data_IF_979001626027
#
_entry.id   IF_979001626027
#
_cell.length_a   1.000
_cell.length_b   1.000
_cell.length_c   1.000
_cell.angle_alpha   90.00
_cell.angle_beta   90.00
_cell.angle_gamma   90.00
#
_symmetry.space_group_name_H-M   'P 1'
#
loop_
_entity.id
_entity.type
_entity.pdbx_description
1 polymer ?
#
# COMPACT_ATOMS: atom_id res chain seq x y z
N UNK A 1 23.24 1.23 16.94
CA UNK A 1 22.15 0.26 16.40
C UNK A 1 21.68 -0.94 16.46
N UNK A 2 20.40 -1.42 16.59
CA UNK A 2 20.16 -2.80 17.02
C UNK A 2 20.79 -3.83 16.35
N UNK A 3 21.28 -5.22 16.49
CA UNK A 3 21.90 -5.93 15.54
C UNK A 3 20.46 -6.59 15.16
N UNK A 4 20.62 -6.65 13.05
CA UNK A 4 19.75 -7.44 12.92
C UNK A 4 19.27 -9.06 13.19
N UNK A 5 20.02 -9.37 14.66
CA UNK A 5 19.74 -10.65 14.57
C UNK A 5 18.69 -11.35 15.41
N UNK A 6 17.97 -10.26 16.26
CA UNK A 6 16.68 -10.70 16.37
C UNK A 6 15.37 -10.37 15.80
N UNK A 7 15.64 -9.73 14.59
CA UNK A 7 14.44 -9.56 13.47
C UNK A 7 14.99 -11.27 12.68
N UNK A 8 16.15 -11.11 12.38
CA UNK A 8 16.43 -12.21 11.32
C UNK A 8 15.43 -13.60 12.36
N UNK A 9 16.09 -13.63 13.44
CA UNK A 9 15.31 -15.21 14.60
C UNK A 9 14.03 -14.90 14.39
N UNK A 10 13.57 -14.00 14.63
CA UNK A 10 11.70 -13.82 14.73
C UNK A 10 11.30 -13.65 13.23
N UNK A 11 12.04 -13.50 12.28
CA UNK A 11 11.23 -13.72 10.59
C UNK A 11 11.38 -15.06 10.38
N UNK A 12 12.67 -16.01 10.30
CA UNK A 12 12.92 -17.11 10.60
C UNK A 12 11.50 -17.94 11.27
N UNK A 13 11.84 -17.62 12.86
CA UNK A 13 11.06 -18.59 13.17
C UNK A 13 9.34 -18.72 12.60
N UNK A 14 8.77 -17.26 12.53
CA UNK A 14 7.30 -17.19 12.13
C UNK A 14 7.48 -17.66 10.59
N UNK A 15 8.48 -17.75 10.35
CA UNK A 15 8.63 -18.03 8.42
C UNK A 15 8.29 -19.89 8.54
N UNK A 16 9.03 -20.72 9.23
CA UNK A 16 9.13 -21.81 9.50
C UNK A 16 7.42 -22.25 10.10
N UNK A 17 7.19 -21.68 11.14
CA UNK A 17 6.10 -22.09 11.76
C UNK A 17 4.74 -21.83 10.88
N UNK A 18 4.83 -20.95 10.32
CA UNK A 18 3.88 -20.47 8.97
C UNK A 18 3.20 -21.82 7.46
N UNK A 19 2.24 -22.48 8.21
CA UNK A 19 1.82 -23.82 7.20
C UNK A 19 1.36 -23.44 5.67
N UNK A 20 1.13 -21.91 5.28
CA UNK A 20 0.42 -21.58 4.67
C UNK A 20 1.61 -21.71 3.22
N UNK A 21 2.82 -21.45 3.90
CA UNK A 21 4.05 -21.28 3.03
C UNK A 21 4.86 -23.07 3.01
N UNK A 22 4.35 -23.51 3.46
CA UNK A 22 4.78 -25.00 3.35
C UNK A 22 4.92 -26.16 4.94
N UNK A 23 5.91 -26.96 4.74
CA UNK A 23 6.50 -27.96 6.02
C UNK A 23 7.54 -27.42 6.12
N UNK A 24 7.59 -27.21 7.71
CA UNK A 24 8.97 -26.42 8.49
C UNK A 24 9.63 -27.18 7.80
N UNK A 25 10.20 -28.55 7.75
CA UNK A 25 11.62 -28.42 7.29
C UNK A 25 12.12 -28.36 5.64
N UNK A 26 10.71 -28.05 4.79
CA UNK A 26 11.16 -27.53 3.29
C UNK A 26 11.70 -25.74 3.83
N UNK A 27 10.68 -25.16 4.85
CA UNK A 27 10.98 -24.27 4.81
C UNK A 27 12.07 -23.70 5.63
N UNK A 28 13.05 -24.38 6.57
CA UNK A 28 14.08 -24.57 7.05
C UNK A 28 14.95 -25.08 5.99
N UNK A 29 14.96 -25.79 5.13
CA UNK A 29 16.09 -26.26 3.92
C UNK A 29 16.01 -24.53 2.84
N UNK A 30 14.75 -24.11 2.68
CA UNK A 30 14.91 -22.77 1.93
C UNK A 30 15.41 -21.73 2.93
N UNK A 31 15.45 -21.38 3.87
CA UNK A 31 16.38 -20.70 4.97
C UNK A 31 17.87 -20.70 4.54
N UNK A 32 18.15 -22.37 4.69
CA UNK A 32 19.21 -22.84 4.76
C UNK A 32 20.08 -22.55 3.03
N UNK A 33 19.38 -22.99 2.11
CA UNK A 33 19.19 -22.99 0.45
C UNK A 33 19.98 -21.69 0.31
N UNK A 34 19.13 -20.26 0.82
CA UNK A 34 19.06 -18.98 0.30
C UNK A 34 20.50 -18.37 1.43
N UNK A 35 20.85 -18.92 2.45
CA UNK A 35 22.19 -18.60 2.82
C UNK A 35 23.34 -19.06 2.00
N UNK A 36 23.67 -20.34 1.28
CA UNK A 36 24.55 -20.46 0.41
C UNK A 36 24.40 -19.94 -1.09
N UNK A 37 23.43 -19.30 -1.86
CA UNK A 37 23.15 -18.27 -2.26
C UNK A 37 23.38 -17.28 -2.27
N UNK A 38 24.41 -16.40 -2.22
CA UNK A 38 25.16 -15.09 -2.45
C UNK A 38 24.28 -13.91 -2.78
N UNK A 39 22.99 -13.75 -2.08
CA UNK A 39 21.94 -13.04 -2.27
C UNK A 39 22.16 -12.10 -1.44
N UNK A 40 23.24 -11.42 -1.47
CA UNK A 40 23.70 -9.39 -0.75
C UNK A 40 23.74 -9.57 0.78
N UNK A 41 22.94 -8.19 1.04
CA UNK A 41 22.48 -8.04 2.01
C UNK A 41 22.57 -9.03 3.82
N UNK A 42 22.20 -8.15 4.62
CA UNK A 42 22.43 -9.01 5.53
C UNK A 42 20.34 -9.18 5.66
N UNK A 43 19.68 -8.38 4.89
CA UNK A 43 18.36 -8.06 4.78
C UNK A 43 17.77 -9.38 3.95
N UNK A 44 18.37 -9.25 2.92
CA UNK A 44 18.37 -10.23 1.75
C UNK A 44 18.14 -11.95 2.11
N UNK A 45 19.24 -12.09 3.21
CA UNK A 45 19.28 -13.40 4.37
C UNK A 45 18.09 -13.37 5.13
N UNK A 46 17.65 -12.30 5.38
CA UNK A 46 16.29 -12.40 6.19
C UNK A 46 15.42 -12.74 5.32
N UNK A 47 14.70 -11.94 4.48
CA UNK A 47 13.70 -11.97 3.76
C UNK A 47 13.54 -12.92 2.49
N UNK A 48 14.83 -12.92 1.69
CA UNK A 48 15.14 -13.55 0.51
C UNK A 48 14.22 -14.90 0.57
N UNK A 49 13.84 -15.94 1.95
CA UNK A 49 13.09 -17.06 1.93
C UNK A 49 11.80 -17.37 1.82
N UNK A 50 11.38 -15.68 2.32
CA UNK A 50 9.61 -15.38 2.94
C UNK A 50 9.37 -14.81 1.07
N UNK A 51 9.86 -14.48 0.32
CA UNK A 51 9.68 -13.78 -0.64
C UNK A 51 9.85 -14.77 -1.90
N UNK A 52 10.72 -16.53 -1.41
CA UNK A 52 10.94 -17.07 -2.65
C UNK A 52 9.80 -17.78 -2.72
N UNK A 53 9.22 -17.99 -0.95
CA UNK A 53 7.75 -19.06 -0.68
C UNK A 53 6.77 -18.69 -1.48
N UNK A 54 6.73 -17.30 -2.23
CA UNK A 54 5.85 -16.99 -2.78
C UNK A 54 5.76 -17.64 -4.45
N UNK A 55 6.93 -18.13 -4.74
CA UNK A 55 7.00 -18.88 -6.39
C UNK A 55 7.12 -20.43 -5.70
N UNK A 56 7.57 -20.84 -4.50
CA UNK A 56 7.77 -22.58 -4.53
C UNK A 56 6.61 -23.38 -4.87
N UNK A 57 4.99 -23.03 -5.06
CA UNK A 57 4.38 -23.49 -5.22
C UNK A 57 3.61 -23.49 -6.39
N UNK A 58 4.14 -22.17 -7.11
CA UNK A 58 3.96 -21.93 -8.26
C UNK A 58 4.60 -22.19 -9.77
N UNK A 59 3.20 -22.76 -10.76
CA UNK A 59 3.66 -23.16 -12.03
C UNK A 59 4.35 -21.89 -12.45
N UNK A 60 5.89 -22.41 -13.11
CA UNK A 60 6.46 -22.06 -14.03
C UNK A 60 6.11 -20.62 -14.65
N UNK A 61 4.87 -21.09 -15.56
CA UNK A 61 4.46 -20.19 -16.52
C UNK A 61 3.67 -18.62 -15.89
N UNK A 62 3.00 -18.85 -14.46
CA UNK A 62 2.57 -17.94 -13.33
C UNK A 62 3.52 -16.89 -12.60
N UNK A 63 5.07 -17.29 -12.66
CA UNK A 63 6.19 -16.56 -11.72
C UNK A 63 5.73 -15.41 -12.31
N UNK A 64 6.12 -15.07 -13.45
CA UNK A 64 5.98 -12.88 -14.05
C UNK A 64 4.53 -12.56 -13.10
N UNK A 65 3.52 -13.40 -13.29
CA UNK A 65 2.36 -12.81 -12.77
C UNK A 65 1.75 -12.71 -11.26
N UNK A 66 2.89 -13.58 -10.54
CA UNK A 66 2.96 -13.28 -8.96
C UNK A 66 3.82 -12.04 -8.80
N UNK A 67 5.32 -12.07 -9.51
CA UNK A 67 5.78 -11.16 -9.24
C UNK A 67 5.49 -10.07 -9.57
N UNK A 68 4.49 -9.59 -10.39
CA UNK A 68 3.57 -8.13 -11.09
C UNK A 68 2.51 -8.12 -10.09
N UNK A 69 1.84 -8.99 -9.20
CA UNK A 69 0.98 -8.58 -8.46
C UNK A 69 1.55 -8.73 -7.15
N UNK A 70 2.77 -9.42 -6.87
CA UNK A 70 3.31 -9.02 -5.57
C UNK A 70 3.48 -7.45 -5.46
N UNK A 71 4.54 -6.88 -6.45
CA UNK A 71 5.03 -5.41 -6.87
C UNK A 71 3.61 -4.53 -6.65
N UNK A 72 2.84 -4.71 -7.07
CA UNK A 72 1.19 -4.22 -7.05
C UNK A 72 0.36 -4.17 -5.99
N UNK A 73 0.92 -5.19 -5.07
CA UNK A 73 0.38 -5.14 -3.90
C UNK A 73 0.83 -4.91 -2.65
N UNK A 74 1.94 -6.10 -2.51
CA UNK A 74 2.71 -5.63 -0.95
C UNK A 74 3.67 -3.88 -1.90
N UNK A 75 4.19 -3.65 -2.91
CA UNK A 75 4.71 -2.78 -2.90
C UNK A 75 4.21 -1.70 -2.51
N UNK A 76 2.71 -1.75 -2.62
CA UNK A 76 1.71 -0.51 -2.80
C UNK A 76 1.66 0.13 -1.03
N UNK A 77 1.55 -1.63 -0.28
CA UNK A 77 1.50 -1.50 1.01
C UNK A 77 2.89 -1.15 1.74
N UNK A 78 3.89 -1.81 1.26
CA UNK A 78 5.11 -0.68 1.90
C UNK A 78 5.39 0.86 1.47
N UNK A 79 4.29 1.02 0.49
CA UNK A 79 4.67 2.71 0.13
C UNK A 79 3.40 4.15 0.90
N UNK A 80 2.33 2.84 1.17
CA UNK A 80 1.17 3.73 2.10
C UNK A 80 1.49 4.58 3.47
N UNK A 81 1.22 5.57 2.81
CA UNK A 81 1.38 6.86 4.35
C UNK A 81 0.60 6.19 5.37
N UNK A 82 -0.66 5.54 5.09
CA UNK A 82 -1.01 4.89 6.40
C UNK A 82 -1.42 3.34 6.46
N UNK A 83 -1.89 2.37 7.01
CA UNK A 83 -1.82 1.21 7.04
C UNK A 83 -3.29 1.19 6.30
N UNK A 84 -3.33 0.04 5.13
CA UNK A 84 -4.74 -0.25 5.01
C UNK A 84 -5.41 -1.82 4.93
N UNK A 85 -6.83 -1.82 5.31
CA UNK A 85 -7.41 -3.04 4.90
C UNK A 85 -7.30 -4.09 3.68
N UNK A 86 -7.09 -5.29 3.81
CA UNK A 86 -7.45 -5.88 2.58
C UNK A 86 -8.40 -5.11 1.58
N UNK A 87 -9.34 -5.14 2.56
CA UNK A 87 -10.83 -4.70 1.37
C UNK A 87 -10.46 -3.41 1.04
N UNK A 88 -9.69 -2.43 1.63
CA UNK A 88 -9.30 -1.24 1.10
C UNK A 88 -8.37 -0.86 0.29
N UNK A 89 -7.82 -1.59 0.22
CA UNK A 89 -6.35 -2.02 -0.84
C UNK A 89 -6.79 -2.68 -1.50
N UNK A 90 -7.42 -3.73 -1.54
CA UNK A 90 -8.21 -4.51 -3.12
C UNK A 90 -9.17 -3.22 -3.86
N UNK A 91 -9.94 -2.10 -3.31
CA UNK A 91 -10.45 -0.96 -3.78
C UNK A 91 -9.53 -0.24 -4.56
N UNK A 92 -8.97 0.16 -3.68
CA UNK A 92 -7.51 1.42 -4.10
C UNK A 92 -6.69 0.92 -5.29
N UNK A 93 -6.12 -0.32 -5.08
CA UNK A 93 -5.51 -0.55 -6.43
C UNK A 93 -6.31 -1.19 -7.71
N UNK A 94 -7.64 -1.51 -7.33
CA UNK A 94 -8.98 -2.11 -8.55
C UNK A 94 -8.39 -3.58 -9.16
N UNK A 95 -7.71 -4.65 -8.10
CA UNK A 95 -7.47 -5.95 -7.73
C UNK A 95 -8.29 -6.41 -7.24
N UNK A 96 -9.09 -7.67 -7.36
CA UNK A 96 -9.83 -8.54 -7.11
C UNK A 96 -9.47 -8.78 -5.27
N UNK A 97 -10.28 -9.20 -4.71
CA UNK A 97 -9.92 -9.22 -3.18
C UNK A 97 -9.11 -10.69 -3.14
N UNK A 98 -9.43 -11.52 -3.79
CA UNK A 98 -9.14 -13.33 -3.98
C UNK A 98 -7.57 -13.31 -4.11
N UNK A 99 -7.25 -12.29 -5.45
CA UNK A 99 -5.61 -12.13 -5.15
C UNK A 99 -4.98 -11.32 -4.29
N UNK A 100 -5.67 -10.60 -3.83
CA UNK A 100 -4.63 -9.87 -2.51
C UNK A 100 -4.60 -10.88 -1.62
N UNK A 101 -5.26 -11.30 -0.75
CA UNK A 101 -5.61 -12.58 -0.05
C UNK A 101 -4.35 -13.30 -0.45
N UNK A 102 -4.44 -14.35 -1.73
CA UNK A 102 -3.27 -15.16 -1.77
C UNK A 102 -2.09 -14.95 -1.79
N UNK A 103 -2.14 -13.21 -2.28
CA UNK A 103 -0.80 -12.71 -2.38
C UNK A 103 -0.35 -12.71 -0.76
N UNK A 104 -1.07 -12.18 -0.02
CA UNK A 104 -0.98 -12.23 1.57
C UNK A 104 -0.53 -13.04 2.33
N UNK A 105 -1.51 -14.11 2.07
CA UNK A 105 -1.38 -15.54 3.05
C UNK A 105 -0.03 -16.26 3.35
N UNK A 106 1.31 -15.98 2.78
CA UNK A 106 2.27 -16.20 2.79
C UNK A 106 3.61 -15.65 3.28
N UNK A 107 2.87 -14.35 3.88
CA UNK A 107 3.84 -12.66 4.32
C UNK A 107 3.72 -12.52 5.69
N UNK A 108 3.14 -13.41 6.24
CA UNK A 108 2.54 -13.38 8.03
C UNK A 108 3.93 -13.11 8.68
N UNK A 109 5.20 -13.57 8.37
CA UNK A 109 6.25 -13.59 8.81
C UNK A 109 7.01 -11.96 8.42
N UNK A 110 6.50 -11.38 7.96
CA UNK A 110 6.87 -9.66 7.35
C UNK A 110 5.73 -8.99 7.39
N UNK A 111 4.29 -9.47 7.13
CA UNK A 111 3.11 -8.69 7.92
C UNK A 111 2.29 -9.58 8.80
N UNK A 112 1.82 -8.00 9.64
CA UNK A 112 0.86 -8.44 10.71
C UNK A 112 -0.94 -8.37 9.61
N UNK A 113 -1.08 -9.59 9.14
CA UNK A 113 -2.35 -9.69 8.24
C UNK A 113 -4.05 -10.12 9.77
N UNK A 114 -4.39 -9.24 9.73
CA UNK A 114 -5.42 -10.05 10.64
C UNK A 114 -6.63 -10.16 9.95
N UNK A 115 -7.33 -11.39 10.92
CA UNK A 115 -8.14 -12.15 10.22
C UNK A 115 -9.86 -11.37 10.06
N UNK A 116 -10.00 -10.27 10.72
CA UNK A 116 -10.75 -9.71 9.97
C UNK A 116 -10.74 -8.30 8.68
N UNK A 117 -11.71 -8.33 7.97
CA UNK A 117 -11.33 -7.69 6.81
C UNK A 117 -11.41 -5.90 6.63
N UNK A 118 -12.02 -5.69 7.89
CA UNK A 118 -11.35 -4.11 8.18
C UNK A 118 -10.51 -3.62 9.19
N UNK A 119 -9.70 -4.58 9.62
CA UNK A 119 -8.16 -4.06 10.35
C UNK A 119 -7.17 -3.82 9.05
N UNK A 120 -6.33 -3.10 9.29
CA UNK A 120 -5.62 -2.87 8.71
C UNK A 120 -4.00 -3.50 8.63
N UNK A 121 -4.20 -4.18 7.27
CA UNK A 121 -2.36 -4.73 7.14
C UNK A 121 -1.30 -4.13 7.41
N UNK A 122 -0.43 -4.57 8.74
CA UNK A 122 0.81 -3.44 9.03
C UNK A 122 1.90 -4.57 8.72
N UNK A 123 2.87 -3.96 8.75
CA UNK A 123 4.69 -4.38 8.45
C UNK A 123 4.82 -4.13 9.98
N UNK A 124 5.49 -6.04 9.74
CA UNK A 124 6.17 -5.94 11.12
C UNK A 124 6.99 -5.36 11.89
N UNK A 125 8.13 -5.19 10.55
CA UNK A 125 9.28 -4.03 10.51
C UNK A 125 9.32 -3.53 9.51
N UNK A 126 10.12 -2.16 9.70
CA UNK A 126 10.17 -1.42 8.86
C UNK A 126 11.37 -1.53 7.95
N UNK A 127 12.30 -2.60 8.75
CA UNK A 127 13.32 -3.48 7.31
C UNK A 127 12.78 -3.96 6.05
N UNK A 128 12.04 -4.32 6.23
CA UNK A 128 11.33 -5.14 5.11
C UNK A 128 11.04 -4.24 4.22
N UNK A 129 10.28 -2.96 4.35
CA UNK A 129 10.15 -1.94 3.33
C UNK A 129 11.62 -1.61 2.65
N UNK A 130 12.51 -1.49 3.46
CA UNK A 130 13.65 -0.56 3.12
C UNK A 130 14.32 -1.52 2.18
N UNK A 131 14.53 -3.19 2.18
CA UNK A 131 14.94 -4.00 1.69
C UNK A 131 14.37 -4.10 0.50
N UNK A 132 12.76 -3.93 0.05
CA UNK A 132 12.26 -3.89 -0.69
C UNK A 132 12.15 -2.80 -1.69
N UNK A 133 12.63 -1.53 -1.30
CA UNK A 133 12.78 -0.52 -2.42
C UNK A 133 14.27 0.19 -2.41
N UNK A 134 15.09 -0.56 -1.34
CA UNK A 134 16.77 -0.87 -1.41
C UNK A 134 17.08 -0.28 -3.16
N UNK A 135 17.41 0.36 -4.12
CA UNK A 135 17.97 0.31 -5.51
C UNK A 135 19.11 -0.56 -5.28
N UNK A 136 19.80 -0.96 -4.36
CA UNK A 136 21.52 -1.87 -4.62
C UNK A 136 20.34 -3.28 -4.90
N UNK A 137 19.21 -3.55 -4.49
CA UNK A 137 18.65 -4.93 -4.83
C UNK A 137 18.08 -4.95 -6.00
N UNK A 138 17.78 -3.58 -6.94
CA UNK A 138 17.43 -3.91 -8.22
C UNK A 138 17.19 -4.94 -8.78
N UNK A 139 18.87 -5.36 -8.75
CA UNK A 139 19.75 -6.61 -9.75
C UNK A 139 19.31 -8.00 -9.08
N UNK A 140 19.46 -8.06 -8.13
CA UNK A 140 19.26 -9.05 -7.00
C UNK A 140 17.91 -9.57 -6.79
N UNK A 141 17.33 -8.78 -6.21
CA UNK A 141 16.02 -9.34 -5.99
C UNK A 141 14.80 -9.12 -6.91
N UNK A 142 14.08 -9.91 -7.14
CA UNK A 142 13.28 -9.88 -8.64
C UNK A 142 12.08 -8.84 -8.04
N UNK A 143 11.72 -9.19 -6.56
CA UNK A 143 10.12 -8.64 -6.35
C UNK A 143 10.82 -6.94 -5.43
N UNK A 144 12.34 -6.59 -5.65
CA UNK A 144 12.13 -5.16 -5.74
C UNK A 144 11.24 -4.29 -6.70
N UNK A 145 10.87 -3.29 -5.49
CA UNK A 145 9.90 -2.25 -5.43
C UNK A 145 10.52 -0.68 -5.97
N UNK A 146 9.89 -0.39 -7.14
CA UNK A 146 10.15 1.12 -7.84
C UNK A 146 9.42 2.08 -7.27
N UNK A 147 9.86 2.42 -5.83
CA UNK A 147 9.27 3.46 -5.32
C UNK A 147 8.75 5.04 -5.79
N UNK A 148 9.13 5.38 -6.64
CA UNK A 148 8.83 6.54 -7.46
C UNK A 148 7.95 6.03 -8.74
N UNK A 149 7.65 4.46 -9.18
CA UNK A 149 6.68 4.42 -9.86
C UNK A 149 5.49 3.73 -8.87
N UNK A 150 5.66 3.48 -8.08
CA UNK A 150 4.13 2.69 -6.85
C UNK A 150 4.00 3.97 -6.68
N UNK A 151 4.48 5.12 -6.15
CA UNK A 151 3.60 6.69 -6.07
C UNK A 151 3.44 7.29 -7.37
N UNK A 152 3.15 7.35 -8.33
CA UNK A 152 2.68 7.16 -8.87
C UNK A 152 1.40 6.45 -9.44
N UNK A 153 1.56 5.46 -9.35
CA UNK A 153 0.16 4.78 -9.90
C UNK A 153 -0.48 5.06 -8.28
N UNK A 154 0.16 4.97 -6.93
CA UNK A 154 -0.97 5.39 -5.79
C UNK A 154 -1.58 6.42 -6.18
N UNK A 155 -0.96 7.58 -6.76
CA UNK A 155 -1.45 8.89 -7.23
C UNK A 155 -2.46 8.18 -8.26
N UNK A 156 -2.94 7.65 -9.45
CA UNK A 156 -3.65 7.53 -10.25
C UNK A 156 -4.35 6.79 -9.79
N UNK A 157 -4.14 5.66 -8.94
CA UNK A 157 -5.35 4.97 -7.92
C UNK A 157 -6.54 5.99 -7.18
N UNK A 158 -5.55 6.54 -6.36
CA UNK A 158 -6.30 7.71 -5.38
C UNK A 158 -7.28 8.59 -6.19
N UNK A 159 -6.61 9.11 -7.40
CA UNK A 159 -7.54 9.53 -8.05
C UNK A 159 -9.03 9.19 -8.22
N UNK A 160 -8.94 8.02 -9.48
CA UNK A 160 -9.53 7.37 -9.29
C UNK A 160 -10.88 6.86 -8.56
N UNK A 161 -10.19 6.73 -7.23
CA UNK A 161 -11.30 5.87 -6.17
C UNK A 161 -11.78 7.08 -6.15
N UNK A 162 -11.27 8.75 -5.65
CA UNK A 162 -12.14 9.56 -5.84
C UNK A 162 -12.88 10.21 -7.01
N UNK A 163 -12.71 10.28 -7.77
CA UNK A 163 -13.51 10.74 -9.17
C UNK A 163 -15.07 9.49 -9.16
N UNK A 164 -14.99 8.41 -8.66
CA UNK A 164 -15.82 7.45 -8.66
C UNK A 164 -17.01 7.66 -7.31
N UNK A 165 -15.86 8.32 -6.33
CA UNK A 165 -17.00 8.11 -5.20
C UNK A 165 -17.44 9.87 -4.58
N UNK A 166 -16.51 10.62 -4.99
CA UNK A 166 -16.75 12.13 -4.78
C UNK A 166 -18.20 12.54 -5.71
N UNK A 167 -19.38 13.00 -5.05
CA UNK A 167 -20.03 14.05 -5.50
C UNK A 167 -20.39 15.21 -4.87
N UNK A 168 -21.14 15.97 -5.48
CA UNK A 168 -22.07 17.10 -4.23
C UNK A 168 -23.23 16.24 -3.65
N UNK A 169 -22.98 16.92 -1.79
CA UNK A 169 -23.81 16.33 -1.35
C UNK A 169 -24.22 14.84 -1.06
N UNK A 170 -22.56 14.32 -1.11
CA UNK A 170 -22.35 12.97 -0.90
C UNK A 170 -22.68 11.69 0.39
N UNK A 171 -23.17 12.61 1.31
CA UNK A 171 -23.87 12.33 2.68
C UNK A 171 -25.59 12.92 2.80
N UNK A 172 -26.05 12.85 1.62
CA UNK A 172 -27.38 13.21 1.30
C UNK A 172 -28.05 14.03 2.41
N UNK A 173 -26.80 15.41 3.05
CA UNK A 173 -27.36 16.16 4.11
C UNK A 173 -29.06 17.14 3.51
N UNK A 174 -29.37 17.54 4.85
CA UNK A 174 -30.86 18.25 4.20
C UNK A 174 -30.53 19.71 3.97
N UNK A 175 -29.17 20.13 3.98
CA UNK A 175 -28.54 21.25 3.23
C UNK A 175 -26.92 21.57 3.63
N UNK A 176 -26.54 22.64 2.77
CA UNK A 176 -25.39 22.63 2.40
C UNK A 176 -24.48 23.14 4.12
N UNK A 177 -25.00 23.45 4.79
CA UNK A 177 -24.98 24.32 6.01
C UNK A 177 -24.69 23.31 7.52
N UNK A 178 -25.34 21.90 7.07
CA UNK A 178 -25.33 21.48 8.44
C UNK A 178 -24.01 20.58 9.34
N UNK A 179 -24.00 20.79 9.92
CA UNK A 179 -22.47 20.47 10.74
C UNK A 179 -22.11 19.60 11.07
N UNK A 180 -20.77 19.27 10.60
CA UNK A 180 -20.21 17.93 10.81
C UNK A 180 -20.38 16.97 11.86
N UNK A 181 -20.76 17.75 13.08
CA UNK A 181 -21.13 17.48 14.51
C UNK A 181 -22.19 16.65 14.45
N UNK A 182 -23.19 16.86 13.99
CA UNK A 182 -24.51 16.32 13.95
C UNK A 182 -24.67 15.42 12.67
N UNK A 183 -23.64 14.84 11.43
CA UNK A 183 -23.66 14.09 10.73
C UNK A 183 -23.47 12.36 11.54
N UNK A 184 -24.19 11.38 11.21
CA UNK A 184 -24.15 10.57 11.62
C UNK A 184 -23.30 9.85 10.98
N UNK A 185 -22.08 8.97 12.77
CA UNK A 185 -21.11 8.12 12.17
C UNK A 185 -21.08 6.96 11.10
N UNK A 186 -22.50 6.14 11.07
CA UNK A 186 -22.67 5.50 10.36
C UNK A 186 -23.01 5.89 8.68
N UNK A 187 -23.76 7.06 8.86
CA UNK A 187 -23.41 7.68 7.63
C UNK A 187 -22.93 8.56 6.92
N UNK A 188 -21.64 8.58 7.67
CA UNK A 188 -20.24 9.04 6.85
C UNK A 188 -19.46 7.39 6.54
N UNK A 189 -19.53 6.83 7.57
CA UNK A 189 -19.01 5.10 7.01
C UNK A 189 -19.48 4.57 5.53
N UNK A 190 -20.70 5.01 5.47
CA UNK A 190 -21.45 4.55 4.33
C UNK A 190 -21.20 5.50 3.14
N UNK A 191 -21.24 6.83 2.66
CA UNK A 191 -20.45 8.08 1.62
C UNK A 191 -18.63 7.86 1.81
N UNK A 192 -18.40 7.80 3.00
CA UNK A 192 -16.37 7.70 2.74
C UNK A 192 -16.15 6.19 3.39
N UNK A 193 -16.19 5.43 2.23
CA UNK A 193 -15.35 3.74 2.51
C UNK A 193 -14.08 4.33 2.83
N UNK A 194 -13.41 3.43 3.22
CA UNK A 194 -11.85 3.64 4.13
C UNK A 194 -10.97 3.92 2.94
N UNK A 195 -10.82 3.21 1.80
CA UNK A 195 -10.05 3.83 0.64
C UNK A 195 -10.12 4.91 -0.18
N UNK A 196 -11.37 5.59 0.07
CA UNK A 196 -11.94 7.12 -0.28
C UNK A 196 -11.27 7.89 0.76
N UNK A 197 -10.91 7.67 1.74
CA UNK A 197 -11.21 8.70 3.01
C UNK A 197 -9.62 8.78 2.71
N UNK A 198 -8.91 7.34 2.81
CA UNK A 198 -7.43 7.18 2.17
C UNK A 198 -6.96 8.51 1.09
N UNK A 199 -7.84 7.97 -0.13
CA UNK A 199 -7.08 8.56 -1.36
C UNK A 199 -7.52 10.22 -1.45
N UNK A 200 -8.40 10.56 -0.24
CA UNK A 200 -8.49 12.22 -0.06
C UNK A 200 -7.45 12.91 0.42
N UNK A 201 -6.86 12.23 1.51
CA UNK A 201 -6.17 12.71 2.33
C UNK A 201 -4.25 12.61 2.11
N UNK A 202 -4.37 11.23 0.93
CA UNK A 202 -2.40 11.45 0.68
C UNK A 202 -2.84 11.07 -0.53
N UNK A 203 -3.43 11.16 -1.42
CA UNK A 203 -3.05 11.51 -3.29
C UNK A 203 -1.92 12.59 -3.34
N UNK A 204 -1.91 13.36 -2.48
CA UNK A 204 -0.90 14.28 -2.92
C UNK A 204 0.39 14.38 -2.52
N UNK A 205 0.32 13.40 -1.21
CA UNK A 205 1.66 12.93 -0.30
C UNK A 205 2.11 11.83 -1.41
N UNK A 206 1.38 10.92 -2.37
CA UNK A 206 1.89 10.44 -2.95
C UNK A 206 2.17 11.23 -4.56
N UNK A 207 1.93 12.38 -5.13
CA UNK A 207 2.52 12.85 -6.12
C UNK A 207 3.18 13.65 -6.32
N UNK A 208 3.25 14.43 -4.69
CA UNK A 208 4.86 14.99 -4.54
C UNK A 208 5.96 14.29 -4.20
N UNK A 209 5.90 12.69 -3.96
CA UNK A 209 6.81 11.87 -3.47
C UNK A 209 7.92 11.59 -4.84
N UNK A 210 7.33 11.94 -6.04
CA UNK A 210 8.07 11.85 -7.52
C UNK A 210 8.58 13.22 -8.33
N UNK A 211 9.32 13.51 -9.11
CA UNK A 211 9.85 14.37 -9.82
C UNK A 211 8.53 14.70 -10.66
N UNK A 212 8.51 16.31 -10.64
CA UNK A 212 7.46 16.91 -11.58
C UNK A 212 8.05 16.04 -13.22
N UNK A 213 6.69 15.54 -13.76
CA UNK A 213 6.53 14.86 -15.13
C UNK A 213 5.64 15.85 -16.08
N UNK A 214 5.45 16.00 -17.06
CA UNK A 214 4.15 17.17 -17.61
C UNK A 214 2.90 15.89 -17.40
N UNK A 215 2.80 14.49 -17.44
CA UNK A 215 1.65 13.77 -17.84
C UNK A 215 1.11 13.64 -16.14
N UNK A 216 2.19 13.86 -15.27
CA UNK A 216 1.43 13.77 -14.06
C UNK A 216 0.61 15.12 -13.54
N UNK A 217 1.04 16.38 -14.32
CA UNK A 217 0.35 17.40 -13.51
C UNK A 217 -0.72 17.75 -14.19
N UNK A 218 -1.44 16.96 -15.93
CA UNK A 218 -2.33 17.03 -16.61
C UNK A 218 -3.76 15.75 -15.68
N UNK A 219 -3.24 15.25 -15.05
CA UNK A 219 -4.20 13.98 -14.34
C UNK A 219 -4.80 14.99 -13.41
N UNK A 220 -3.94 15.51 -12.37
CA UNK A 220 -3.88 16.34 -11.21
C UNK A 220 -5.06 17.44 -11.64
N UNK A 221 -4.67 18.56 -12.75
CA UNK A 221 -5.33 19.60 -13.39
C UNK A 221 -7.32 18.67 -13.60
N UNK A 222 -6.82 17.69 -14.47
CA UNK A 222 -8.77 17.51 -15.05
C UNK A 222 -9.09 16.91 -13.48
N UNK A 223 -8.45 16.64 -12.26
CA UNK A 223 -9.32 15.72 -10.87
C UNK A 223 -9.90 17.48 -10.56
N UNK A 224 -8.89 18.42 -10.24
CA UNK A 224 -9.37 19.57 -9.68
C UNK A 224 -10.27 20.44 -11.00
N UNK A 225 -10.47 20.73 -12.16
CA UNK A 225 -11.12 21.45 -12.46
C UNK A 225 -12.97 20.78 -12.29
N UNK A 226 -12.51 18.95 -12.08
CA UNK A 226 -14.11 18.91 -11.72
C UNK A 226 -14.70 18.45 -10.77
N UNK A 227 -13.65 17.58 -9.49
CA UNK A 227 -13.77 17.27 -8.23
C UNK A 227 -13.32 17.96 -7.00
N UNK A 228 -12.75 19.29 -7.61
CA UNK A 228 -11.76 20.14 -6.08
C UNK A 228 -12.95 20.43 -5.42
N UNK A 229 -14.45 20.83 -5.70
CA UNK A 229 -15.13 21.10 -4.60
C UNK A 229 -15.85 19.71 -3.98
N UNK A 230 -16.19 18.72 -4.20
CA UNK A 230 -16.45 17.85 -3.69
C UNK A 230 -15.27 16.95 -3.10
N UNK A 231 -13.82 17.42 -3.41
CA UNK A 231 -12.62 17.11 -2.11
C UNK A 231 -12.77 17.91 -1.17
N UNK A 232 -13.39 19.10 -1.48
CA UNK A 232 -13.17 20.07 0.19
C UNK A 232 -14.50 19.47 1.13
N UNK A 233 -15.44 18.90 0.03
CA UNK A 233 -16.63 18.52 0.69
C UNK A 233 -16.41 17.30 1.53
N UNK A 234 -15.74 16.35 1.16
CA UNK A 234 -15.27 15.20 1.93
C UNK A 234 -14.53 15.21 2.64
N UNK A 235 -13.58 16.55 2.90
CA UNK A 235 -12.37 16.82 3.65
C UNK A 235 -13.06 17.62 4.94
N UNK A 236 -14.38 18.62 4.38
CA UNK A 236 -15.11 18.91 5.94
C UNK A 236 -15.98 17.55 6.72
N UNK A 237 -16.71 16.29 5.86
CA UNK A 237 -16.86 15.71 6.27
C UNK A 237 -16.23 14.86 6.97
N UNK A 238 -15.31 14.53 7.17
CA UNK A 238 -13.87 13.73 7.94
C UNK A 238 -13.66 14.81 8.89
N UNK A 239 -13.97 15.64 8.82
CA UNK A 239 -13.76 16.72 10.04
C UNK A 239 -11.78 17.32 9.78
N UNK A 240 -11.36 16.95 8.58
CA UNK A 240 -9.99 17.37 8.06
C UNK A 240 -9.66 18.65 7.09
N UNK A 241 -11.05 19.34 7.37
CA UNK A 241 -10.82 20.75 6.41
C UNK A 241 -9.61 21.46 6.52
N UNK A 242 -8.86 21.80 7.51
CA UNK A 242 -7.77 22.27 8.45
C UNK A 242 -6.26 21.76 7.17
N UNK A 243 -6.55 20.50 7.01
CA UNK A 243 -5.36 20.08 6.39
C UNK A 243 -5.77 20.35 4.63
N UNK A 244 -6.73 20.40 4.45
CA UNK A 244 -6.62 20.35 2.53
C UNK A 244 -6.02 21.46 2.65
N UNK A 245 -5.54 22.68 3.51
CA UNK A 245 -4.75 23.63 2.96
C UNK A 245 -3.39 23.32 2.99
N UNK A 246 -2.71 22.53 3.93
CA UNK A 246 -1.37 22.31 4.01
C UNK A 246 -1.44 20.78 2.82
N UNK A 247 -2.13 19.89 2.27
CA UNK A 247 -2.29 19.67 1.33
C UNK A 247 -2.31 20.47 -0.47
N UNK A 248 -2.92 21.56 -0.37
CA UNK A 248 -3.14 22.29 -1.32
C UNK A 248 -1.51 22.85 -1.44
N UNK A 249 -1.51 23.86 -0.16
CA UNK A 249 0.71 24.10 -0.63
C UNK A 249 1.49 23.28 -0.40
N UNK A 250 1.25 21.68 -0.11
CA UNK A 250 2.63 20.85 -1.18
C UNK A 250 2.30 20.75 -2.27
N UNK A 251 0.98 20.71 -2.60
CA UNK A 251 0.48 20.73 -4.04
C UNK A 251 1.26 21.83 -5.02
N UNK A 252 0.83 22.68 -4.58
CA UNK A 252 1.54 24.24 -5.53
C UNK A 252 2.99 24.17 -5.66
N UNK A 253 3.58 23.66 -4.11
CA UNK A 253 4.93 23.95 -4.01
C UNK A 253 5.56 23.06 -4.88
N UNK A 254 5.06 21.76 -5.65
CA UNK A 254 5.71 20.56 -6.30
C UNK A 254 5.17 20.97 -7.66
N UNK A 255 4.35 22.20 -7.85
CA UNK A 255 3.69 22.59 -9.24
C UNK A 255 4.69 23.84 -9.90
N UNK A 256 5.17 24.59 -8.90
CA UNK A 256 6.08 25.58 -8.74
C UNK A 256 7.73 25.36 -9.32
N UNK A 257 8.37 23.77 -9.32
CA UNK A 257 9.62 23.55 -10.15
C UNK A 257 9.43 23.27 -11.31
#
# INVERSE_FOLDING_TARGET
MAVPLFIFAATVCRFIDDRNCGSPPMQLQEVLNHRHKNYGSQLGLTYGPVLSSQLIKAPKDKHEQIVRDFKAIVGSIVVLASPLSVAAISQLLDISREIVDIRLDTLHSVLSIPMTCNSPVRLLHLSFRDYLVDPREKEKNEFWVDEKVTHRRLTSNCLRVMRGALRENMCGLSFPGVRRSTVDRLQLARCLAPEVQYACLYWVYHQTAVEYEQDDSQQVYRFLSTNFLHWLEAMSLMGRIGESLDILRSLASWLNV
#
